data_IF_010254459746
#
_entry.id   IF_010254459746
#
_cell.length_a   1.000
_cell.length_b   1.000
_cell.length_c   1.000
_cell.angle_alpha   90.00
_cell.angle_beta   90.00
_cell.angle_gamma   90.00
#
_symmetry.space_group_name_H-M   'P 1'
#
loop_
_entity.id
_entity.type
_entity.pdbx_description
1 polymer ?
#
# COMPACT_ATOMS: atom_id res chain seq x y z
N UNK A 1 -43.63 4.70 -3.78
CA UNK A 1 -42.35 4.56 -4.35
C UNK A 1 -41.13 4.05 -2.88
N UNK A 2 -41.11 2.83 -2.91
CA UNK A 2 -40.64 2.23 -1.89
C UNK A 2 -38.71 2.67 -2.23
N UNK A 3 -38.39 2.83 -1.09
CA UNK A 3 -36.89 3.25 -0.96
C UNK A 3 -35.88 2.69 -1.36
N UNK A 4 -35.08 2.90 -2.69
CA UNK A 4 -34.20 1.93 -3.00
C UNK A 4 -32.88 1.64 -1.96
N UNK A 5 -32.62 0.39 -1.78
CA UNK A 5 -31.79 -0.21 -0.81
C UNK A 5 -30.25 0.09 -0.85
N UNK A 6 -30.21 1.36 -0.92
CA UNK A 6 -28.55 2.03 -0.26
C UNK A 6 -27.79 0.81 -0.41
N UNK A 7 -26.85 0.03 -1.10
CA UNK A 7 -25.98 -0.87 -0.38
C UNK A 7 -25.25 -0.29 0.25
N UNK A 8 -25.35 -0.82 1.47
CA UNK A 8 -24.43 -0.25 2.36
C UNK A 8 -22.75 -0.43 2.23
N UNK A 9 -22.67 -1.37 1.36
CA UNK A 9 -21.08 -1.30 1.31
C UNK A 9 -20.16 -0.04 0.45
N UNK A 10 -21.43 0.54 0.23
CA UNK A 10 -20.24 2.43 -0.26
C UNK A 10 -20.77 3.47 0.83
N UNK A 11 -21.63 2.68 1.64
CA UNK A 11 -21.86 3.83 2.64
C UNK A 11 -20.73 3.66 3.99
N UNK A 12 -19.94 2.57 3.68
CA UNK A 12 -18.98 2.21 4.98
C UNK A 12 -17.40 3.16 4.50
N UNK A 13 -17.54 3.43 3.27
CA UNK A 13 -16.06 3.39 2.59
C UNK A 13 -16.33 4.96 2.71
N UNK A 14 -17.02 5.86 2.85
CA UNK A 14 -17.39 7.74 3.24
C UNK A 14 -17.37 7.63 4.82
N UNK A 15 -17.79 6.57 5.61
CA UNK A 15 -17.68 6.96 7.12
C UNK A 15 -16.30 6.10 8.11
N UNK A 16 -15.51 5.46 6.99
CA UNK A 16 -14.22 4.98 7.76
C UNK A 16 -15.07 3.82 8.56
N UNK A 17 -15.54 3.47 8.45
CA UNK A 17 -16.06 2.65 10.12
C UNK A 17 -16.25 1.24 9.34
N UNK A 18 -15.42 0.53 8.98
CA UNK A 18 -15.30 -1.08 8.50
C UNK A 18 -15.06 -2.30 10.01
N UNK A 19 -15.47 -3.10 10.03
CA UNK A 19 -15.59 -3.81 11.43
C UNK A 19 -14.47 -4.70 11.14
N UNK A 20 -13.90 -4.23 12.85
CA UNK A 20 -12.44 -5.53 12.79
C UNK A 20 -12.61 -6.66 11.82
N UNK A 21 -13.40 -7.38 12.06
CA UNK A 21 -13.94 -8.86 11.45
C UNK A 21 -14.28 -8.81 9.43
N UNK A 22 -13.92 -7.74 8.84
CA UNK A 22 -13.92 -7.18 7.59
C UNK A 22 -12.60 -7.17 7.29
N UNK A 23 -11.49 -6.85 7.80
CA UNK A 23 -10.30 -6.11 7.66
C UNK A 23 -9.02 -7.21 8.35
N UNK A 24 -9.75 -8.01 9.09
CA UNK A 24 -8.53 -9.11 10.31
C UNK A 24 -9.13 -10.44 9.39
N UNK A 25 -8.87 -11.14 8.40
CA UNK A 25 -9.52 -12.24 7.78
C UNK A 25 -7.91 -13.08 7.53
N UNK A 26 -8.23 -14.09 7.16
CA UNK A 26 -6.98 -14.63 6.79
C UNK A 26 -6.72 -14.07 5.28
N UNK A 27 -7.63 -14.68 4.66
CA UNK A 27 -7.45 -13.75 3.44
C UNK A 27 -7.27 -12.67 3.06
N UNK A 28 -7.11 -11.88 4.14
CA UNK A 28 -6.42 -10.17 3.68
C UNK A 28 -5.43 -10.05 3.99
N UNK A 29 -4.84 -11.05 5.08
CA UNK A 29 -3.66 -11.19 5.69
C UNK A 29 -2.74 -11.74 4.68
N UNK A 30 -3.11 -12.78 4.26
CA UNK A 30 -2.32 -13.44 2.45
C UNK A 30 -2.03 -12.32 1.72
N UNK A 31 -3.17 -11.50 1.80
CA UNK A 31 -2.91 -9.81 0.38
C UNK A 31 -2.04 -9.21 0.66
N UNK A 32 -1.96 -8.56 2.40
CA UNK A 32 -1.19 -7.82 2.88
C UNK A 32 0.25 -8.01 3.26
N UNK A 33 0.32 -9.60 3.48
CA UNK A 33 1.90 -9.97 3.44
C UNK A 33 2.37 -10.04 1.90
N UNK A 34 1.59 -9.89 0.84
CA UNK A 34 1.78 -10.26 -0.20
C UNK A 34 2.79 -9.18 -0.66
N UNK A 35 1.37 -8.28 -0.57
CA UNK A 35 1.78 -7.19 -0.91
C UNK A 35 2.69 -5.66 -0.42
N UNK A 36 3.08 -6.21 1.28
CA UNK A 36 4.11 -5.97 1.96
C UNK A 36 5.34 -6.48 1.27
N UNK A 37 5.60 -7.94 1.03
CA UNK A 37 6.66 -8.21 0.29
C UNK A 37 7.29 -7.74 -1.56
N UNK A 38 5.93 -7.28 -1.99
CA UNK A 38 6.31 -6.60 -3.47
C UNK A 38 6.16 -5.23 -3.12
N UNK A 39 6.13 -4.41 -2.10
CA UNK A 39 6.30 -3.23 -2.37
C UNK A 39 7.96 -3.13 -1.72
N UNK A 40 8.85 -4.25 -0.30
CA UNK A 40 10.32 -4.00 -0.65
C UNK A 40 10.61 -4.16 -1.59
N UNK A 41 10.50 -5.33 -2.92
CA UNK A 41 10.85 -5.27 -4.22
C UNK A 41 10.98 -4.73 -5.37
N UNK A 42 10.05 -3.46 -5.07
CA UNK A 42 9.66 -2.11 -5.77
C UNK A 42 10.84 -1.37 -5.17
N UNK A 43 10.64 -0.89 -3.53
CA UNK A 43 11.84 -0.19 -3.09
C UNK A 43 13.33 -0.48 -3.51
N UNK A 44 13.47 -2.11 -3.36
CA UNK A 44 14.85 -2.39 -3.54
C UNK A 44 15.17 -2.34 -5.29
N UNK A 45 14.46 -2.72 -5.98
CA UNK A 45 14.69 -2.49 -7.69
C UNK A 45 14.64 -1.13 -7.97
N UNK A 46 14.05 0.51 -7.75
CA UNK A 46 13.91 1.77 -7.66
C UNK A 46 14.88 2.35 -7.29
N UNK A 47 15.90 1.48 -5.92
CA UNK A 47 17.06 2.11 -5.59
C UNK A 47 18.13 1.67 -5.90
N UNK A 48 17.98 0.54 -6.57
CA UNK A 48 19.20 0.02 -7.19
C UNK A 48 19.41 0.53 -9.01
N UNK A 49 17.99 0.67 -9.24
CA UNK A 49 18.29 1.69 -10.36
C UNK A 49 18.37 3.13 -10.23
N UNK A 50 18.27 3.92 -9.74
CA UNK A 50 18.31 4.89 -8.92
C UNK A 50 20.14 4.83 -9.25
N UNK A 51 20.82 3.92 -8.75
CA UNK A 51 22.06 4.06 -8.62
C UNK A 51 22.83 4.06 -9.87
N UNK A 52 22.38 2.96 -10.96
CA UNK A 52 22.87 2.96 -11.89
C UNK A 52 22.50 4.19 -12.83
N UNK A 53 21.71 4.43 -13.00
CA UNK A 53 21.32 6.00 -13.75
C UNK A 53 22.46 7.07 -12.70
N UNK A 54 22.70 7.25 -11.85
CA UNK A 54 24.04 8.03 -11.40
C UNK A 54 24.84 7.91 -12.09
N UNK A 55 25.38 6.66 -12.34
CA UNK A 55 26.82 6.00 -12.72
C UNK A 55 26.44 6.23 -14.45
N UNK A 56 25.65 6.35 -14.69
CA UNK A 56 25.59 6.31 -16.32
C UNK A 56 25.53 7.72 -17.35
N UNK A 57 26.59 7.38 -18.15
CA UNK A 57 26.90 8.84 -18.64
C UNK A 57 26.81 9.03 -20.00
N UNK A 58 26.24 7.86 -20.67
CA UNK A 58 26.10 7.72 -22.17
C UNK A 58 24.40 8.26 -22.19
N UNK A 59 23.69 8.67 -20.78
CA UNK A 59 22.25 8.84 -21.48
C UNK A 59 21.88 10.25 -21.53
N UNK A 60 21.00 10.82 -22.20
CA UNK A 60 20.14 11.94 -22.53
C UNK A 60 19.87 12.54 -20.99
N UNK A 61 20.73 14.05 -21.13
CA UNK A 61 20.20 14.73 -19.90
C UNK A 61 18.30 14.99 -19.62
N UNK A 62 17.74 15.11 -20.35
CA UNK A 62 16.26 15.05 -20.09
C UNK A 62 15.74 14.15 -20.18
N UNK A 63 16.15 12.89 -20.10
CA UNK A 63 15.64 11.45 -20.33
C UNK A 63 16.13 10.75 -19.00
N UNK A 64 17.38 11.14 -18.28
CA UNK A 64 17.64 10.73 -16.92
C UNK A 64 17.16 11.33 -16.07
N UNK A 65 16.32 12.76 -16.14
CA UNK A 65 16.19 13.54 -15.35
C UNK A 65 14.63 13.00 -15.01
N UNK A 66 13.73 12.33 -16.38
CA UNK A 66 12.58 12.37 -15.90
C UNK A 66 12.51 10.39 -15.44
N UNK A 67 13.92 9.50 -16.06
CA UNK A 67 13.85 7.99 -15.11
C UNK A 67 14.39 8.41 -13.54
N UNK A 68 14.86 9.43 -13.31
CA UNK A 68 15.31 9.76 -11.76
C UNK A 68 14.19 9.60 -11.10
N UNK A 69 12.85 11.10 -11.80
CA UNK A 69 11.78 11.20 -10.91
C UNK A 69 10.81 10.19 -11.11
N UNK A 70 10.85 9.69 -12.14
CA UNK A 70 10.07 7.94 -11.66
C UNK A 70 10.44 6.81 -10.95
N UNK A 71 11.78 7.04 -10.51
CA UNK A 71 12.58 6.30 -9.87
C UNK A 71 12.41 6.61 -8.02
N UNK A 72 12.15 7.83 -8.21
CA UNK A 72 12.28 8.93 -6.78
C UNK A 72 10.14 8.82 -6.50
N UNK A 73 9.50 8.70 -7.16
CA UNK A 73 8.18 8.46 -7.02
C UNK A 73 7.84 6.66 -6.70
N UNK A 74 8.34 6.34 -7.64
CA UNK A 74 8.19 4.54 -7.34
C UNK A 74 8.78 4.00 -6.32
N UNK A 75 10.25 5.02 -5.23
CA UNK A 75 10.13 4.77 -4.01
C UNK A 75 9.33 4.72 -3.02
N UNK A 76 9.04 6.55 -3.33
CA UNK A 76 7.88 6.86 -2.34
C UNK A 76 6.47 6.43 -2.38
N UNK A 77 6.09 5.39 -3.17
CA UNK A 77 4.83 4.89 -3.45
C UNK A 77 5.36 3.38 -2.88
N UNK A 78 6.38 2.96 -2.84
CA UNK A 78 6.58 1.73 -2.37
C UNK A 78 7.02 1.35 -0.71
N UNK A 79 7.28 2.70 -0.23
CA UNK A 79 7.41 3.23 1.24
C UNK A 79 5.87 2.94 1.86
N UNK A 80 4.89 4.09 1.00
CA UNK A 80 3.89 4.20 1.43
C UNK A 80 3.36 2.71 1.50
N UNK A 81 3.11 1.83 0.83
CA UNK A 81 2.85 0.62 0.59
C UNK A 81 3.04 -0.21 1.87
N UNK A 82 4.07 -0.15 2.00
CA UNK A 82 5.24 -0.87 3.10
C UNK A 82 4.93 -0.31 4.65
N UNK A 83 4.57 0.45 4.68
CA UNK A 83 3.76 1.35 5.83
C UNK A 83 1.91 0.77 5.95
N UNK A 84 1.38 0.58 5.16
CA UNK A 84 0.16 0.22 5.35
C UNK A 84 0.02 -1.04 5.38
N UNK A 85 0.28 -1.68 5.01
CA UNK A 85 0.59 -3.22 4.61
C UNK A 85 1.42 -3.47 6.31
N UNK A 86 1.99 -3.05 7.18
CA UNK A 86 2.71 -2.88 8.02
C UNK A 86 1.49 -3.28 9.29
N UNK A 87 0.68 -1.61 8.82
CA UNK A 87 -0.37 -1.65 9.96
C UNK A 87 -1.39 -2.68 9.80
N UNK A 88 -2.00 -2.95 8.57
CA UNK A 88 -2.92 -3.76 8.65
C UNK A 88 -2.20 -5.31 9.16
N UNK A 89 -1.25 -5.32 8.89
CA UNK A 89 -0.66 -6.52 9.00
C UNK A 89 -0.38 -7.15 10.88
N UNK A 90 -0.10 -5.82 11.33
CA UNK A 90 -0.08 -6.20 12.91
C UNK A 90 -1.33 -6.00 13.56
N UNK A 91 -2.59 -5.03 13.04
CA UNK A 91 -3.70 -5.29 13.65
C UNK A 91 -3.94 -6.41 13.22
N UNK A 92 -3.58 -7.46 12.46
CA UNK A 92 -4.20 -9.08 12.41
C UNK A 92 -3.52 -10.07 13.99
N UNK A 93 -1.86 -9.69 13.55
CA UNK A 93 -1.06 -10.72 14.59
C UNK A 93 -1.17 -10.13 16.12
N UNK A 94 -2.00 -9.00 16.49
CA UNK A 94 -1.97 -8.82 17.48
C UNK A 94 -3.35 -8.90 18.58
N UNK A 95 -4.26 -9.19 17.20
CA UNK A 95 -5.75 -9.72 17.33
C UNK A 95 -6.47 -8.17 18.21
N UNK A 96 -6.09 -7.14 17.60
CA UNK A 96 -6.54 -6.08 18.29
C UNK A 96 -7.99 -5.62 17.86
N UNK A 97 -8.82 -6.48 18.78
CA UNK A 97 -10.38 -5.95 18.97
C UNK A 97 -10.00 -4.23 18.93
N UNK A 98 -10.29 -3.64 18.13
CA UNK A 98 -11.12 -2.16 18.36
C UNK A 98 -12.53 -2.45 18.28
N UNK A 99 -13.18 -3.35 18.27
CA UNK A 99 -14.13 -3.44 19.18
C UNK A 99 -14.15 -2.87 20.80
N UNK A 100 -14.47 -1.87 20.36
CA UNK A 100 -14.32 -0.74 21.84
C UNK A 100 -15.93 -1.17 22.52
N UNK A 101 -16.07 -2.27 23.33
CA UNK A 101 -17.26 -2.57 24.35
C UNK A 101 -16.88 -3.34 25.46
N UNK A 102 -16.21 -3.04 26.46
CA UNK A 102 -17.23 -2.47 27.57
C UNK A 102 -18.44 -3.86 27.72
#
# INVERSE_FOLDING_TARGET
MDPIPVKREYTKISTGNFSVSEHVTPGNFAIYSTDFFLAILIVILNSNFFIVLLKTRCLHLNLRTILMNTVVANTAYGLTRICISTILGSAFLFDVDISSKN
#
